data_IF_005687333017
#
_entry.id   IF_005687333017
#
_cell.length_a   1.000
_cell.length_b   1.000
_cell.length_c   1.000
_cell.angle_alpha   90.00
_cell.angle_beta   90.00
_cell.angle_gamma   90.00
#
_symmetry.space_group_name_H-M   'P 1'
#
loop_
_entity.id
_entity.type
_entity.pdbx_description
1 polymer ?
#
# COMPACT_ATOMS: atom_id res chain seq x y z
N UNK A 1 -16.62 -21.70 22.25
CA UNK A 1 -15.37 -21.38 23.19
C UNK A 1 -14.58 -21.22 22.35
N UNK A 2 -13.47 -19.69 22.92
CA UNK A 2 -12.79 -19.21 21.57
C UNK A 2 -11.27 -19.68 20.98
N UNK A 3 -11.48 -18.96 20.10
CA UNK A 3 -10.15 -18.95 19.12
C UNK A 3 -8.64 -18.43 20.21
N UNK A 4 -7.72 -19.14 20.15
CA UNK A 4 -6.93 -18.29 21.47
C UNK A 4 -6.38 -16.93 20.97
N UNK A 5 -6.76 -16.24 21.82
CA UNK A 5 -6.66 -14.86 21.73
C UNK A 5 -4.85 -14.56 21.53
N UNK A 6 -4.45 -13.86 20.52
CA UNK A 6 -2.98 -13.14 20.37
C UNK A 6 -3.24 -11.54 20.91
N UNK A 7 -3.43 -11.56 21.65
CA UNK A 7 -3.27 -9.83 22.51
C UNK A 7 -2.39 -9.04 21.28
N UNK A 8 -3.96 -8.44 20.48
CA UNK A 8 -3.81 -6.64 19.77
C UNK A 8 -3.24 -7.14 18.19
N UNK A 9 -3.89 -8.27 17.38
CA UNK A 9 -3.37 -8.45 15.95
C UNK A 9 -5.37 -8.57 15.79
N UNK A 10 -5.96 -7.54 15.13
CA UNK A 10 -6.85 -8.09 14.07
C UNK A 10 -6.47 -9.01 13.00
N UNK A 11 -6.74 -10.60 13.57
CA UNK A 11 -6.99 -11.50 12.47
C UNK A 11 -8.28 -11.43 11.63
N UNK A 12 -8.14 -11.59 10.31
CA UNK A 12 -9.43 -11.39 9.21
C UNK A 12 -9.57 -13.10 9.61
N UNK A 13 -11.02 -13.54 8.96
CA UNK A 13 -11.19 -14.92 8.25
C UNK A 13 -11.76 -15.24 6.94
N UNK A 14 -11.54 -15.55 6.32
CA UNK A 14 -12.17 -15.68 5.11
C UNK A 14 -12.90 -17.29 5.00
N UNK A 15 -14.33 -17.04 4.79
CA UNK A 15 -14.86 -18.49 4.41
C UNK A 15 -14.22 -19.31 3.20
N UNK A 16 -14.54 -20.14 3.18
CA UNK A 16 -13.73 -20.90 1.57
C UNK A 16 -15.03 -22.16 1.40
N UNK A 17 -15.43 -22.29 -0.26
CA UNK A 17 -15.77 -23.02 -0.63
C UNK A 17 -15.62 -24.49 -0.43
N UNK A 18 -14.37 -24.57 -0.04
CA UNK A 18 -13.61 -26.31 -0.52
C UNK A 18 -14.15 -27.48 0.88
N UNK A 19 -14.19 -28.48 0.22
CA UNK A 19 -14.95 -29.46 0.93
C UNK A 19 -13.51 -30.11 1.38
N UNK A 20 -12.30 -30.34 0.59
CA UNK A 20 -11.11 -30.85 0.98
C UNK A 20 -10.36 -29.90 1.31
N UNK A 21 -10.23 -29.59 2.27
CA UNK A 21 -9.05 -28.48 3.03
C UNK A 21 -7.28 -29.58 3.44
N UNK A 22 -7.69 -30.84 2.90
CA UNK A 22 -6.04 -30.66 2.42
C UNK A 22 -5.37 -30.54 1.25
N UNK A 23 -6.17 -30.68 0.80
CA UNK A 23 -6.04 -29.74 -0.98
C UNK A 23 -5.98 -28.34 -1.19
N UNK A 24 -6.61 -27.66 0.01
CA UNK A 24 -6.68 -26.34 0.37
C UNK A 24 -5.57 -25.99 0.67
N UNK A 25 -4.55 -26.77 1.71
CA UNK A 25 -3.89 -26.25 2.81
C UNK A 25 -2.41 -26.72 1.65
N UNK A 26 -2.27 -27.60 0.91
CA UNK A 26 -1.25 -27.79 -0.18
C UNK A 26 -1.29 -26.84 -1.38
N UNK A 27 -2.30 -26.45 -1.50
CA UNK A 27 -2.08 -25.55 -2.86
C UNK A 27 -1.88 -24.05 -2.23
N UNK A 28 -2.01 -23.80 -1.01
CA UNK A 28 -1.96 -22.35 -0.01
C UNK A 28 -0.33 -22.12 -0.09
N UNK A 29 0.16 -23.70 0.69
CA UNK A 29 1.21 -23.96 0.69
C UNK A 29 2.59 -23.99 -0.30
N UNK A 30 1.87 -24.33 -2.01
CA UNK A 30 2.81 -24.27 -2.88
C UNK A 30 2.91 -22.75 -3.20
N UNK A 31 1.97 -22.01 -3.22
CA UNK A 31 1.06 -20.59 -3.70
C UNK A 31 2.20 -19.81 -3.14
N UNK A 32 2.40 -19.84 -1.65
CA UNK A 32 3.35 -19.24 -0.85
C UNK A 32 4.58 -19.84 -0.55
N UNK A 33 4.96 -20.60 -1.00
CA UNK A 33 6.46 -21.37 -1.33
C UNK A 33 6.70 -21.85 0.26
N UNK A 34 5.69 -21.95 1.26
CA UNK A 34 6.04 -22.13 2.69
C UNK A 34 5.45 -23.56 3.02
N UNK A 35 5.91 -24.43 4.08
CA UNK A 35 5.80 -25.57 4.46
C UNK A 35 4.26 -25.43 5.41
N UNK A 36 3.34 -26.11 5.18
CA UNK A 36 2.04 -26.47 6.30
C UNK A 36 2.13 -27.29 7.05
N UNK A 37 2.22 -26.81 8.56
CA UNK A 37 2.44 -26.97 9.69
C UNK A 37 0.91 -27.75 10.39
N UNK A 38 0.67 -29.19 10.74
CA UNK A 38 -0.87 -29.22 11.52
C UNK A 38 -0.09 -29.21 12.99
N UNK A 39 -1.46 -28.27 13.64
CA UNK A 39 -0.70 -27.85 14.93
C UNK A 39 -1.87 -28.75 16.11
N UNK A 40 -2.41 -29.90 15.66
CA UNK A 40 -2.96 -30.75 16.68
C UNK A 40 -4.20 -30.48 17.16
N UNK A 41 -4.19 -31.28 18.25
CA UNK A 41 -5.42 -30.79 18.97
C UNK A 41 -5.36 -29.64 20.49
N UNK A 42 -6.15 -28.64 20.30
CA UNK A 42 -7.47 -28.69 20.11
C UNK A 42 -7.91 -28.15 18.87
N UNK A 43 -6.79 -27.35 18.83
CA UNK A 43 -7.86 -26.55 17.41
C UNK A 43 -7.52 -27.41 16.04
N UNK A 44 -6.99 -28.76 15.52
CA UNK A 44 -6.78 -29.36 14.37
C UNK A 44 -6.66 -28.27 13.36
N UNK A 45 -5.94 -27.16 13.31
CA UNK A 45 -5.71 -26.23 12.05
C UNK A 45 -4.24 -26.42 11.65
N UNK A 46 -3.93 -25.94 10.45
CA UNK A 46 -3.19 -25.72 9.84
C UNK A 46 -2.52 -24.75 9.89
N UNK A 47 -1.48 -24.16 9.94
CA UNK A 47 -0.35 -22.98 9.52
C UNK A 47 0.71 -23.18 8.48
N UNK A 48 0.62 -22.03 7.89
CA UNK A 48 0.88 -21.89 6.19
C UNK A 48 1.63 -20.80 6.51
N UNK A 49 2.66 -20.11 6.44
CA UNK A 49 3.61 -18.66 6.21
C UNK A 49 2.81 -18.32 7.62
N UNK A 50 1.91 -17.40 6.97
CA UNK A 50 1.37 -16.03 8.05
C UNK A 50 -0.06 -16.84 8.61
N UNK A 51 -0.84 -16.90 7.97
CA UNK A 51 -2.01 -17.76 7.89
C UNK A 51 -2.43 -19.44 8.40
N UNK A 52 -3.53 -19.20 8.99
CA UNK A 52 -3.91 -20.17 9.59
C UNK A 52 -5.41 -21.19 8.93
N UNK A 53 -5.32 -22.13 8.51
CA UNK A 53 -6.54 -22.98 7.89
C UNK A 53 -6.87 -23.49 9.06
N UNK A 54 -8.06 -23.48 9.46
CA UNK A 54 -9.13 -23.76 10.63
C UNK A 54 -9.39 -25.59 10.17
N UNK A 55 -10.44 -25.87 11.26
CA UNK A 55 -11.04 -27.14 11.15
C UNK A 55 -11.99 -27.57 9.95
N UNK A 56 -12.65 -25.85 9.48
CA UNK A 56 -13.90 -26.16 8.56
C UNK A 56 -13.35 -25.30 7.65
N UNK A 57 -11.96 -25.18 7.39
CA UNK A 57 -11.26 -24.78 6.04
C UNK A 57 -11.35 -23.45 6.07
N UNK A 58 -11.82 -22.71 6.83
CA UNK A 58 -11.63 -21.33 6.99
C UNK A 58 -10.04 -20.70 6.93
N UNK A 59 -9.76 -19.92 6.43
CA UNK A 59 -8.53 -19.26 6.14
C UNK A 59 -8.48 -17.83 7.15
N UNK A 60 -7.87 -17.97 8.37
CA UNK A 60 -7.66 -16.88 8.97
C UNK A 60 -6.23 -16.26 9.15
N UNK A 61 -6.10 -14.90 8.62
CA UNK A 61 -4.72 -14.02 8.73
C UNK A 61 -4.81 -12.47 9.08
N UNK A 62 -3.56 -12.15 8.60
CA UNK A 62 -3.35 -10.32 8.84
C UNK A 62 -3.83 -9.65 7.87
N UNK A 63 -2.82 -10.62 7.02
CA UNK A 63 -2.91 -9.80 5.50
C UNK A 63 -3.32 -10.67 4.19
N UNK A 64 -4.38 -10.79 3.36
CA UNK A 64 -5.21 -11.19 2.52
C UNK A 64 -4.23 -11.20 1.26
N UNK A 65 -3.79 -10.35 0.70
CA UNK A 65 -3.56 -9.21 -0.42
C UNK A 65 -2.48 -10.66 -1.37
N UNK A 66 -1.53 -10.71 -0.93
CA UNK A 66 -0.77 -12.18 -1.26
C UNK A 66 -1.55 -13.64 -1.92
N UNK A 67 -2.28 -13.48 -0.82
CA UNK A 67 -3.29 -15.10 -1.24
C UNK A 67 -4.52 -14.84 -1.53
N UNK A 68 -5.11 -14.13 -1.43
CA UNK A 68 -6.47 -13.66 -2.66
C UNK A 68 -6.88 -13.57 -3.79
N UNK A 69 -5.63 -13.21 -4.78
CA UNK A 69 -6.10 -13.77 -6.25
C UNK A 69 -5.37 -15.15 -6.23
N UNK A 70 -4.71 -15.82 -5.69
CA UNK A 70 -4.63 -17.14 -5.55
C UNK A 70 -6.32 -17.79 -5.62
N UNK A 71 -6.78 -17.60 -4.29
CA UNK A 71 -8.12 -18.20 -4.05
C UNK A 71 -9.20 -17.71 -4.55
N UNK A 72 -8.99 -16.88 -5.29
CA UNK A 72 -10.18 -16.56 -5.99
C UNK A 72 -10.33 -17.01 -7.77
N UNK A 73 -9.17 -16.81 -8.18
CA UNK A 73 -8.58 -17.82 -9.62
C UNK A 73 -8.82 -19.41 -9.52
N UNK A 74 -8.41 -19.79 -8.32
CA UNK A 74 -9.05 -21.11 -7.91
C UNK A 74 -10.16 -21.82 -7.30
N UNK A 75 -11.29 -21.11 -7.11
CA UNK A 75 -12.72 -21.11 -6.73
C UNK A 75 -12.83 -21.24 -5.72
N UNK A 76 -11.59 -21.26 -4.57
CA UNK A 76 -12.04 -21.13 -3.07
C UNK A 76 -12.39 -20.83 -2.49
N UNK A 77 -12.81 -19.25 -2.69
CA UNK A 77 -13.58 -18.10 -2.37
C UNK A 77 -14.48 -17.62 -3.44
N UNK A 78 -15.92 -17.52 -3.10
CA UNK A 78 -16.52 -16.72 -3.89
C UNK A 78 -15.87 -15.20 -4.19
N UNK A 79 -15.89 -14.72 -5.42
CA UNK A 79 -15.56 -13.28 -5.91
C UNK A 79 -15.90 -12.20 -4.39
N UNK A 80 -15.08 -12.40 -3.43
CA UNK A 80 -15.29 -11.38 -2.15
C UNK A 80 -14.32 -10.56 -3.93
N UNK A 81 -15.37 -9.63 -4.02
CA UNK A 81 -15.28 -8.37 -3.72
C UNK A 81 -15.50 -7.81 -3.02
N UNK A 82 -13.31 -7.27 -2.54
CA UNK A 82 -13.27 -6.44 -1.54
C UNK A 82 -13.99 -5.50 -1.62
N UNK A 83 -15.12 -5.45 -0.74
CA UNK A 83 -16.18 -3.82 -1.00
C UNK A 83 -15.54 -3.00 -0.98
N UNK A 84 -14.97 -2.34 -2.29
CA UNK A 84 -13.99 -1.40 -2.75
C UNK A 84 -15.10 -0.11 -1.63
N UNK A 85 -14.18 -0.52 -1.01
CA UNK A 85 -14.38 1.40 0.54
C UNK A 85 -14.49 2.56 -0.43
N UNK A 86 -15.46 3.59 -0.61
CA UNK A 86 -15.29 4.76 -0.63
C UNK A 86 -14.66 5.38 0.51
N UNK A 87 -13.79 6.51 0.42
CA UNK A 87 -13.23 7.28 1.56
C UNK A 87 -14.23 8.23 1.03
N UNK A 88 -14.84 9.23 1.70
CA UNK A 88 -15.28 10.19 0.93
C UNK A 88 -15.09 11.50 1.83
N UNK A 89 -14.42 12.64 1.72
CA UNK A 89 -14.00 13.76 2.38
C UNK A 89 -14.41 15.12 1.97
N UNK A 90 -15.02 15.74 2.33
CA UNK A 90 -15.57 17.23 2.38
C UNK A 90 -14.09 18.12 1.95
N UNK A 91 -14.74 18.58 1.00
CA UNK A 91 -14.07 19.78 0.03
C UNK A 91 -14.93 20.96 -0.88
N UNK A 92 -16.05 21.39 0.41
CA UNK A 92 -16.92 22.29 -0.21
C UNK A 92 -16.43 23.93 -1.28
N UNK A 93 -15.27 24.41 -0.63
CA UNK A 93 -14.61 25.22 -1.15
C UNK A 93 -13.44 24.98 -2.71
N UNK A 94 -13.45 24.51 -2.30
CA UNK A 94 -12.05 23.61 -3.69
C UNK A 94 -12.65 24.70 -4.94
N UNK A 95 -11.52 25.15 -5.68
CA UNK A 95 -11.91 25.66 -7.16
C UNK A 95 -11.39 24.81 -8.14
N UNK A 96 -11.85 24.70 -9.01
CA UNK A 96 -11.84 24.32 -10.25
C UNK A 96 -10.13 23.80 -10.65
N UNK A 97 -9.32 25.19 -10.40
CA UNK A 97 -7.78 24.92 -10.70
C UNK A 97 -7.52 23.98 -9.86
N UNK A 98 -7.90 23.80 -8.40
CA UNK A 98 -7.51 23.01 -7.26
C UNK A 98 -7.58 21.41 -8.08
N UNK A 99 -9.04 21.54 -8.28
CA UNK A 99 -9.87 20.38 -8.79
C UNK A 99 -9.00 19.43 -10.13
N UNK A 100 -8.40 20.49 -10.91
CA UNK A 100 -7.25 20.08 -11.86
C UNK A 100 -5.75 19.27 -11.46
N UNK A 101 -5.50 20.19 -10.23
CA UNK A 101 -4.50 20.22 -9.58
C UNK A 101 -4.60 18.74 -8.84
N UNK A 102 -5.59 18.58 -8.16
CA UNK A 102 -5.90 17.24 -8.01
C UNK A 102 -5.95 16.20 -9.18
N UNK A 103 -6.61 16.31 -9.77
CA UNK A 103 -6.59 14.97 -11.09
C UNK A 103 -5.49 14.91 -11.43
N UNK A 104 -4.68 15.83 -11.39
CA UNK A 104 -2.88 16.00 -12.11
C UNK A 104 -1.94 14.89 -10.97
N UNK A 105 -2.34 15.49 -9.59
CA UNK A 105 -1.67 14.58 -8.59
C UNK A 105 -2.09 13.37 -8.43
N UNK A 106 -3.45 13.16 -8.77
CA UNK A 106 -3.42 11.50 -8.49
C UNK A 106 -3.09 10.97 -9.89
N UNK A 107 -3.21 11.49 -10.96
CA UNK A 107 -2.81 10.58 -12.77
C UNK A 107 -1.47 10.37 -12.00
N UNK A 108 -0.63 11.39 -11.44
CA UNK A 108 0.97 11.43 -11.61
C UNK A 108 1.19 9.67 -10.57
N UNK A 109 0.28 10.01 -9.68
CA UNK A 109 0.41 8.62 -8.31
C UNK A 109 -0.30 7.81 -8.62
N UNK A 110 -1.03 7.62 -9.76
CA UNK A 110 -2.14 6.17 -9.71
C UNK A 110 -1.21 4.88 -9.49
N UNK A 111 -0.18 4.78 -10.41
CA UNK A 111 0.29 3.68 -10.30
C UNK A 111 0.62 3.67 -8.64
N UNK A 112 1.43 4.16 -7.97
CA UNK A 112 2.42 4.34 -6.41
C UNK A 112 1.08 4.39 -5.59
N UNK A 113 -0.11 4.83 -5.78
CA UNK A 113 -1.52 4.29 -4.93
C UNK A 113 -2.05 2.81 -4.91
N UNK A 114 -1.72 2.72 -6.40
CA UNK A 114 -2.53 1.62 -6.91
C UNK A 114 -1.35 -0.14 -5.89
N UNK A 115 -0.31 0.05 -5.88
CA UNK A 115 0.52 -0.21 -5.76
C UNK A 115 0.26 -0.61 -3.53
N UNK A 116 0.25 0.56 -3.33
CA UNK A 116 0.27 0.92 -1.65
C UNK A 116 -1.02 0.07 -1.24
N UNK A 117 -2.08 -0.04 -1.88
CA UNK A 117 -3.25 -0.56 -1.83
C UNK A 117 -3.30 -2.19 -2.06
N UNK A 118 -2.30 -2.80 -2.71
CA UNK A 118 -1.99 -3.72 -3.87
C UNK A 118 -3.61 -4.46 -4.71
N UNK A 119 -4.54 -3.40 -5.43
CA UNK A 119 -5.13 -3.40 -6.34
C UNK A 119 -5.32 -2.32 -7.19
N UNK A 120 -5.61 -2.73 -8.35
CA UNK A 120 -5.51 -1.10 -9.40
C UNK A 120 -7.32 -0.95 -9.69
N UNK A 121 -7.44 -0.21 -8.36
CA UNK A 121 -8.78 0.77 -8.27
C UNK A 121 -8.74 1.81 -8.68
N UNK A 122 -7.74 2.78 -8.55
CA UNK A 122 -7.54 4.09 -9.48
C UNK A 122 -7.15 3.69 -10.59
N UNK A 123 -7.96 4.68 -11.59
CA UNK A 123 -7.66 4.94 -12.85
C UNK A 123 -7.71 6.20 -13.21
N UNK A 124 -7.05 7.36 -13.94
CA UNK A 124 -6.85 8.41 -14.23
C UNK A 124 -6.64 8.34 -16.24
N UNK A 125 -7.52 8.75 -16.75
CA UNK A 125 -7.23 8.39 -18.19
C UNK A 125 -6.21 9.67 -18.92
N UNK A 126 -5.78 9.33 -19.16
CA UNK A 126 -4.41 10.46 -19.76
C UNK A 126 -5.14 11.44 -20.70
N UNK A 127 -6.48 10.97 -21.37
CA UNK A 127 -7.37 11.73 -22.25
C UNK A 127 -8.07 13.06 -21.38
N UNK A 128 -8.33 12.62 -20.28
CA UNK A 128 -8.74 13.15 -19.08
C UNK A 128 -7.31 14.13 -18.77
N UNK A 129 -6.75 13.99 -18.82
CA UNK A 129 -5.40 15.16 -18.39
C UNK A 129 -5.25 15.93 -19.64
N UNK A 130 -4.84 15.48 -20.76
CA UNK A 130 -4.75 16.54 -21.90
C UNK A 130 -6.31 17.23 -22.21
N UNK A 131 -7.68 16.95 -21.80
CA UNK A 131 -8.42 17.88 -21.71
C UNK A 131 -8.08 18.84 -20.67
N UNK A 132 -8.17 18.50 -19.40
CA UNK A 132 -7.94 19.74 -18.46
C UNK A 132 -6.48 20.11 -18.58
N UNK A 133 -5.50 19.94 -19.34
CA UNK A 133 -4.66 20.88 -20.33
C UNK A 133 -4.96 21.93 -21.06
N UNK A 134 -6.09 21.73 -21.91
CA UNK A 134 -6.29 22.66 -23.34
C UNK A 134 -7.67 23.36 -22.57
N UNK A 135 -8.51 22.68 -21.66
CA UNK A 135 -9.84 23.73 -21.14
C UNK A 135 -9.72 23.27 -19.61
N UNK A 136 -10.02 24.57 -18.98
CA UNK A 136 -10.00 24.57 -17.52
C UNK A 136 -11.69 24.37 -17.43
N UNK A 137 -12.85 23.60 -17.03
CA UNK A 137 -13.86 23.75 -16.56
C UNK A 137 -14.25 25.21 -16.12
N UNK A 138 -15.25 26.04 -16.20
CA UNK A 138 -16.17 27.18 -16.03
C UNK A 138 -16.79 27.28 -14.14
N UNK A 139 -16.63 25.98 -14.36
CA UNK A 139 -17.80 25.60 -12.79
C UNK A 139 -17.86 24.36 -12.17
N UNK A 140 -17.73 23.70 -10.92
CA UNK A 140 -17.22 22.48 -10.20
C UNK A 140 -18.43 21.37 -10.78
N UNK A 141 -19.77 22.01 -11.17
CA UNK A 141 -20.42 21.20 -11.71
C UNK A 141 -20.08 20.90 -13.08
N UNK A 142 -19.56 21.69 -14.06
CA UNK A 142 -18.79 21.18 -15.43
C UNK A 142 -17.66 20.53 -15.32
N UNK A 143 -17.07 20.15 -13.78
CA UNK A 143 -16.23 19.37 -13.46
C UNK A 143 -16.75 18.18 -13.38
N UNK A 144 -17.70 17.88 -12.51
CA UNK A 144 -18.34 16.66 -12.34
C UNK A 144 -18.94 16.18 -13.63
N UNK A 145 -19.26 17.06 -14.31
CA UNK A 145 -19.90 16.35 -15.79
C UNK A 145 -18.75 15.92 -16.80
N UNK A 146 -17.90 16.61 -16.76
CA UNK A 146 -16.35 16.38 -17.68
C UNK A 146 -15.88 14.84 -16.98
N UNK A 147 -15.78 14.56 -15.50
CA UNK A 147 -15.80 13.08 -15.17
C UNK A 147 -16.58 12.31 -15.37
N UNK A 148 -17.59 12.32 -15.32
CA UNK A 148 -18.55 11.50 -15.35
C UNK A 148 -18.78 11.15 -17.19
N UNK A 149 -18.59 12.16 -17.86
CA UNK A 149 -17.73 11.75 -19.34
C UNK A 149 -16.96 10.38 -19.38
N UNK A 150 -16.01 10.78 -18.93
CA UNK A 150 -14.85 9.86 -18.65
C UNK A 150 -15.16 8.66 -18.26
N UNK A 151 -15.62 8.14 -17.09
CA UNK A 151 -16.35 6.82 -16.37
C UNK A 151 -16.19 5.86 -17.59
N UNK A 152 -16.68 6.01 -18.67
CA UNK A 152 -16.67 4.87 -19.86
C UNK A 152 -15.87 4.67 -20.43
N UNK A 153 -14.95 5.84 -20.57
CA UNK A 153 -13.64 5.85 -21.04
C UNK A 153 -12.33 5.27 -20.11
N UNK A 154 -12.79 4.39 -18.86
CA UNK A 154 -11.97 3.99 -17.81
C UNK A 154 -11.70 4.91 -16.40
N UNK A 155 -12.46 6.02 -16.29
CA UNK A 155 -11.62 6.75 -15.27
C UNK A 155 -12.56 5.66 -13.79
N UNK A 156 -11.48 5.71 -13.41
CA UNK A 156 -12.13 4.29 -11.98
C UNK A 156 -11.58 5.16 -10.51
N UNK A 157 -12.40 4.57 -9.48
CA UNK A 157 -11.44 5.34 -8.21
C UNK A 157 -11.08 6.52 -7.63
N UNK A 158 -12.07 7.72 -8.41
CA UNK A 158 -11.98 8.87 -8.40
C UNK A 158 -13.21 9.58 -9.09
N UNK A 159 -13.75 10.01 -7.73
CA UNK A 159 -15.13 11.32 -8.08
C UNK A 159 -15.03 12.26 -7.19
N UNK A 160 -15.12 13.57 -7.97
CA UNK A 160 -15.91 14.60 -7.08
C UNK A 160 -17.01 15.06 -7.09
N UNK A 161 -18.01 15.37 -6.39
CA UNK A 161 -19.65 15.32 -6.15
C UNK A 161 -20.04 16.52 -5.13
N UNK A 162 -20.88 17.13 -5.37
CA UNK A 162 -21.31 18.10 -4.12
C UNK A 162 -20.44 18.77 -3.19
N UNK A 163 -19.24 19.26 -3.63
CA UNK A 163 -18.59 19.70 -2.85
C UNK A 163 -17.30 18.55 -2.21
N UNK A 164 -17.78 17.26 -2.54
CA UNK A 164 -16.87 15.71 -2.27
C UNK A 164 -16.34 15.66 -2.57
N UNK A 165 -14.76 14.78 -2.34
CA UNK A 165 -13.99 14.54 -3.08
C UNK A 165 -14.00 12.68 -2.34
N UNK A 166 -13.78 11.33 -3.28
CA UNK A 166 -14.05 10.57 -2.91
C UNK A 166 -13.07 9.86 -3.71
N UNK A 167 -12.61 8.60 -2.91
CA UNK A 167 -11.48 7.41 -3.49
C UNK A 167 -11.89 6.32 -3.26
N UNK A 168 -11.84 5.45 -4.23
CA UNK A 168 -12.21 3.84 -3.93
C UNK A 168 -11.08 3.48 -3.57
N UNK A 169 -10.80 2.36 -2.55
CA UNK A 169 -9.74 1.94 -1.79
C UNK A 169 -10.16 0.25 -1.36
N UNK A 170 -9.61 -0.83 -2.11
CA UNK A 170 -9.58 -2.06 -1.84
C UNK A 170 -9.35 -2.70 -0.31
N UNK A 171 -10.39 -2.22 0.51
CA UNK A 171 -10.18 -2.43 2.05
C UNK A 171 -11.35 -3.49 2.47
N UNK A 172 -11.02 -4.17 3.34
CA UNK A 172 -12.26 -4.92 4.36
C UNK A 172 -13.02 -4.51 5.46
N UNK A 173 -13.91 -3.81 5.32
CA UNK A 173 -14.92 -3.27 6.83
C UNK A 173 -14.08 -3.30 8.19
N UNK A 174 -13.17 -4.66 8.65
CA UNK A 174 -12.80 -4.60 9.59
C UNK A 174 -11.13 -4.46 10.09
N UNK A 175 -10.49 -3.30 9.06
CA UNK A 175 -9.38 -2.84 8.72
C UNK A 175 -9.30 -1.07 9.26
N UNK A 176 -9.61 -0.85 10.15
CA UNK A 176 -9.84 0.38 10.67
C UNK A 176 -8.43 1.10 10.57
N UNK A 177 -7.56 0.36 10.92
CA UNK A 177 -5.82 1.29 10.88
C UNK A 177 -5.71 1.33 9.28
N UNK A 178 -5.69 0.80 8.08
CA UNK A 178 -5.61 0.94 6.98
C UNK A 178 -6.41 2.19 6.40
N UNK A 179 -7.98 2.19 7.33
CA UNK A 179 -8.56 3.28 6.64
C UNK A 179 -8.47 4.45 7.23
N UNK A 180 -8.20 4.65 8.18
CA UNK A 180 -7.53 5.67 8.82
C UNK A 180 -6.50 6.36 8.33
N UNK A 181 -5.41 5.33 7.89
CA UNK A 181 -3.91 5.70 7.11
C UNK A 181 -3.87 6.11 5.61
N UNK A 182 -5.36 5.68 4.79
CA UNK A 182 -6.02 6.11 3.97
C UNK A 182 -6.58 7.22 3.54
N UNK A 183 -7.43 7.45 4.63
CA UNK A 183 -7.93 8.19 4.78
C UNK A 183 -7.26 9.82 5.19
N UNK A 184 -6.11 9.65 5.73
CA UNK A 184 -4.98 10.59 5.97
C UNK A 184 -4.59 10.79 5.00
N UNK A 185 -3.75 9.78 4.12
CA UNK A 185 -3.20 10.02 2.57
C UNK A 185 -4.23 10.78 2.45
N UNK A 186 -5.52 10.60 1.60
CA UNK A 186 -6.84 11.49 1.07
C UNK A 186 -6.50 12.78 1.11
N UNK A 187 -6.38 12.89 2.68
CA UNK A 187 -6.84 14.52 2.78
C UNK A 187 -5.88 15.58 2.42
N UNK A 188 -4.45 14.89 2.61
CA UNK A 188 -3.13 15.24 2.47
C UNK A 188 -2.90 15.45 0.85
N UNK A 189 -3.36 14.48 -0.07
CA UNK A 189 -3.46 14.85 -1.18
C UNK A 189 -4.34 16.17 -2.03
N UNK A 190 -5.47 16.24 -0.97
CA UNK A 190 -6.41 16.96 -1.04
C UNK A 190 -5.54 18.59 -0.65
N UNK A 191 -5.12 18.69 0.15
CA UNK A 191 -4.79 20.08 0.80
C UNK A 191 -3.35 20.08 0.19
N UNK A 192 -2.51 19.15 -0.43
CA UNK A 192 -1.23 19.48 -1.47
C UNK A 192 -2.17 19.95 -3.00
N UNK A 193 -3.12 19.27 -3.14
CA UNK A 193 -3.73 20.08 -4.52
C UNK A 193 -4.39 21.26 -3.97
N UNK A 194 -4.75 21.93 -2.94
CA UNK A 194 -5.10 23.29 -2.65
C UNK A 194 -4.19 24.33 -2.57
N UNK A 195 -2.89 23.80 -2.08
CA UNK A 195 -1.90 24.31 -2.36
C UNK A 195 -0.75 24.94 -3.21
N UNK A 196 -0.80 23.84 -4.48
CA UNK A 196 -0.10 24.02 -5.58
C UNK A 196 -0.48 25.20 -6.19
N UNK A 197 0.65 25.84 -6.66
CA UNK A 197 0.13 26.55 -7.51
C UNK A 197 0.45 25.71 -9.14
N UNK A 198 0.94 24.94 -9.29
CA UNK A 198 1.08 24.18 -10.78
C UNK A 198 1.56 22.70 -10.34
N UNK A 199 1.10 21.90 -10.98
CA UNK A 199 1.25 20.37 -10.79
C UNK A 199 1.88 19.99 -12.40
N UNK A 200 2.29 19.09 -12.58
CA UNK A 200 2.80 18.70 -13.40
C UNK A 200 2.40 17.17 -14.00
N UNK A 201 1.36 16.59 -14.84
CA UNK A 201 0.69 15.48 -14.91
C UNK A 201 1.67 14.28 -16.02
N UNK A 202 2.73 14.22 -14.96
CA UNK A 202 3.68 13.19 -15.35
C UNK A 202 3.64 11.97 -14.64
N UNK A 203 3.36 10.96 -15.52
CA UNK A 203 2.74 9.41 -14.81
C UNK A 203 4.09 8.92 -14.28
N UNK A 204 4.12 9.15 -13.08
CA UNK A 204 5.21 8.03 -12.35
C UNK A 204 5.00 6.48 -12.01
N UNK A 205 5.90 5.78 -13.30
CA UNK A 205 6.12 4.34 -12.60
C UNK A 205 7.67 4.05 -12.38
N UNK A 206 7.98 4.03 -10.84
CA UNK A 206 9.02 3.53 -10.68
C UNK A 206 9.91 2.08 -10.85
N UNK A 207 10.74 1.92 -10.98
CA UNK A 207 11.19 0.22 -10.98
C UNK A 207 10.79 -0.20 -9.71
N UNK A 208 10.47 -1.68 -9.20
CA UNK A 208 9.90 -2.50 -9.03
C UNK A 208 11.12 -2.07 -7.06
N UNK A 209 12.42 -1.94 -7.46
CA UNK A 209 13.67 -1.80 -6.60
C UNK A 209 13.42 -0.69 -5.94
N UNK A 210 12.82 0.25 -6.63
CA UNK A 210 12.77 1.77 -6.38
C UNK A 210 11.18 2.39 -5.97
N UNK A 211 10.24 1.77 -5.75
CA UNK A 211 8.91 1.44 -5.89
C UNK A 211 8.62 2.25 -4.02
N UNK A 212 9.11 1.64 -3.03
CA UNK A 212 9.10 2.02 -1.91
C UNK A 212 9.73 3.19 -1.44
N UNK A 213 10.99 3.27 -1.97
CA UNK A 213 12.03 5.01 -1.94
C UNK A 213 10.88 5.77 -2.61
N UNK A 214 10.75 5.69 -3.86
CA UNK A 214 9.65 7.13 -4.32
C UNK A 214 8.46 6.95 -3.58
N UNK A 215 7.44 6.25 -3.23
CA UNK A 215 6.51 6.11 -2.13
C UNK A 215 6.78 6.76 -0.78
N UNK A 216 7.97 6.94 -0.49
CA UNK A 216 8.45 7.20 1.02
C UNK A 216 9.07 8.50 0.45
N UNK A 217 10.05 8.93 -0.19
CA UNK A 217 10.12 10.44 -0.63
C UNK A 217 8.59 11.67 -1.27
N UNK A 218 7.95 10.44 -1.45
CA UNK A 218 6.55 11.69 -2.20
C UNK A 218 5.32 11.94 -0.37
N UNK A 219 5.51 10.68 0.40
CA UNK A 219 4.78 10.23 1.81
C UNK A 219 5.48 11.77 2.64
N UNK A 220 6.45 11.79 2.35
CA UNK A 220 7.42 12.79 3.05
C UNK A 220 7.54 14.51 2.58
N UNK A 221 7.13 14.76 1.81
CA UNK A 221 6.44 15.97 1.10
C UNK A 221 5.26 16.21 0.94
N UNK A 222 4.32 14.79 1.33
CA UNK A 222 2.54 15.29 1.98
C UNK A 222 2.59 15.37 3.40
N UNK A 223 4.14 15.24 4.14
CA UNK A 223 4.15 16.04 5.66
C UNK A 223 3.88 14.59 6.37
N UNK A 224 4.55 13.19 5.78
CA UNK A 224 4.20 12.17 6.32
C UNK A 224 5.89 11.90 7.40
N UNK A 225 6.27 12.52 8.02
CA UNK A 225 7.65 12.93 8.75
C UNK A 225 7.50 12.69 10.37
N UNK A 226 8.24 12.33 10.74
CA UNK A 226 8.60 12.35 12.34
C UNK A 226 8.78 10.53 12.83
N UNK A 227 7.95 10.38 14.49
CA UNK A 227 8.07 9.09 14.82
C UNK A 227 6.42 9.02 14.71
N UNK A 228 5.59 10.03 15.03
CA UNK A 228 4.33 9.94 15.39
C UNK A 228 3.57 9.66 13.45
N UNK A 229 4.20 9.71 12.70
CA UNK A 229 3.94 8.98 11.39
C UNK A 229 4.10 7.94 10.91
N UNK A 230 5.24 7.54 11.80
CA UNK A 230 6.04 6.36 11.37
C UNK A 230 4.58 4.82 11.49
N UNK A 231 3.89 4.95 12.18
CA UNK A 231 2.59 3.34 11.79
C UNK A 231 1.75 3.91 11.12
N UNK A 232 1.58 5.17 10.49
CA UNK A 232 1.01 5.26 9.10
C UNK A 232 1.35 4.71 7.99
N UNK A 233 2.69 5.71 7.78
CA UNK A 233 4.47 5.12 6.68
C UNK A 233 4.09 4.20 6.26
N UNK A 234 4.14 2.90 7.62
CA UNK A 234 4.53 1.18 7.61
C UNK A 234 3.34 0.86 6.89
N UNK A 235 2.35 1.09 7.04
CA UNK A 235 1.03 0.40 6.69
C UNK A 235 0.77 1.09 4.94
N UNK A 236 1.06 2.41 4.98
CA UNK A 236 1.24 3.05 3.15
C UNK A 236 2.15 2.07 2.77
N UNK A 237 3.80 1.51 3.03
CA UNK A 237 4.60 1.81 2.27
C UNK A 237 4.36 -0.52 2.33
N UNK A 238 4.10 -0.85 2.72
CA UNK A 238 3.43 -2.50 3.40
C UNK A 238 3.46 -3.37 2.04
N UNK A 239 3.05 -3.28 1.12
CA UNK A 239 3.19 -3.79 -0.46
C UNK A 239 4.04 -3.51 -1.65
N UNK A 240 5.00 -2.24 -1.13
CA UNK A 240 5.82 -1.96 -2.12
C UNK A 240 7.49 -2.48 -1.74
N UNK A 241 8.19 -2.74 -2.81
CA UNK A 241 8.89 -3.30 -2.84
C UNK A 241 10.09 -2.43 -2.40
N UNK A 242 11.66 -2.72 -2.67
CA UNK A 242 12.84 -2.28 -2.43
C UNK A 242 13.55 -1.75 -1.01
N UNK A 243 13.16 -0.66 -0.67
CA UNK A 243 14.13 0.56 0.29
C UNK A 243 13.85 1.43 0.55
N UNK A 244 13.32 1.95 1.66
CA UNK A 244 12.54 3.37 1.68
C UNK A 244 14.22 4.83 1.87
N UNK A 245 15.20 4.01 2.05
CA UNK A 245 16.40 4.77 2.19
C UNK A 245 16.96 4.97 1.08
N UNK A 246 16.51 4.13 0.34
CA UNK A 246 17.79 4.01 -1.42
C UNK A 246 16.76 3.37 -2.24
N UNK A 247 17.59 4.18 -3.66
CA UNK A 247 16.38 3.90 -4.76
C UNK A 247 16.42 2.39 -5.30
N UNK A 248 17.61 1.99 -4.94
CA UNK A 248 18.16 0.56 -5.51
C UNK A 248 19.60 -0.30 -4.66
N UNK A 249 19.27 -1.01 -4.93
CA UNK A 249 20.59 -2.30 -4.30
C UNK A 249 21.96 -2.07 -4.48
N UNK A 250 22.19 -1.08 -5.28
CA UNK A 250 23.98 -0.92 -5.39
C UNK A 250 24.22 0.24 -4.33
N UNK A 251 23.75 1.36 -4.58
CA UNK A 251 23.47 2.57 -3.89
C UNK A 251 23.25 2.17 -1.98
N UNK A 252 22.32 1.13 -2.03
CA UNK A 252 22.79 0.71 -0.42
C UNK A 252 23.57 -0.48 0.05
N UNK A 253 24.35 -0.89 -1.34
CA UNK A 253 25.43 -1.83 -0.59
C UNK A 253 26.94 -0.99 -0.65
N UNK A 254 27.11 0.08 -1.35
CA UNK A 254 27.84 1.16 -1.50
C UNK A 254 27.18 1.57 -0.21
N UNK A 255 26.30 2.28 0.19
CA UNK A 255 26.54 2.74 1.74
C UNK A 255 27.45 1.85 2.95
N UNK A 256 26.68 0.43 2.62
CA UNK A 256 26.83 -0.51 3.57
C UNK A 256 28.86 -0.72 4.18
N UNK A 257 29.20 -0.52 2.56
CA UNK A 257 30.80 -0.93 2.14
C UNK A 257 31.69 0.22 2.98
N UNK A 258 31.36 1.84 2.63
CA UNK A 258 31.68 2.81 2.94
C UNK A 258 31.41 3.14 5.25
N UNK A 259 30.04 2.57 5.51
CA UNK A 259 30.37 2.60 6.84
C UNK A 259 30.66 1.61 7.48
N UNK A 260 31.46 0.33 6.66
CA UNK A 260 31.75 -0.33 6.80
C UNK A 260 33.46 -0.30 7.14
N UNK A 261 33.88 0.46 5.87
CA UNK A 261 35.14 1.20 6.24
C UNK A 261 35.47 2.04 7.22
N UNK A 262 34.61 2.79 7.38
CA UNK A 262 34.63 4.17 8.67
C UNK A 262 34.90 3.45 10.25
N UNK A 263 33.76 2.02 10.10
CA UNK A 263 34.09 1.21 11.26
C UNK A 263 35.65 0.57 11.53
N UNK A 264 36.06 0.18 10.80
CA UNK A 264 37.26 -0.56 10.68
C UNK A 264 38.02 0.82 11.44
N UNK A 265 38.37 1.78 10.40
CA UNK A 265 39.00 2.98 10.98
C UNK A 265 39.21 3.42 12.59
N UNK A 266 37.98 3.63 12.57
CA UNK A 266 37.68 4.07 13.75
C UNK A 266 38.10 3.10 15.37
N UNK A 267 37.77 1.81 14.63
CA UNK A 267 38.60 0.47 15.63
C UNK A 267 40.16 0.72 15.61
N UNK A 268 40.63 0.87 14.20
CA UNK A 268 42.02 0.71 14.30
C UNK A 268 42.60 1.99 15.03
N UNK A 269 41.83 3.13 14.97
CA UNK A 269 42.49 4.46 15.73
C UNK A 269 41.61 4.52 17.48
N UNK A 270 40.93 3.54 17.73
CA UNK A 270 41.07 3.41 18.99
C UNK A 270 41.79 2.35 19.82
N UNK A 271 42.66 1.29 18.73
CA UNK A 271 43.08 0.37 19.26
C UNK A 271 44.41 1.29 20.58
N UNK A 272 44.83 0.71 21.72
CA UNK A 272 45.63 1.56 22.57
C UNK A 272 47.01 0.94 21.74
N UNK A 273 48.06 2.04 21.24
CA UNK A 273 49.54 2.07 20.99
C UNK A 273 49.88 1.18 22.44
N UNK A 274 50.06 -0.18 22.92
CA UNK A 274 50.78 -1.18 23.23
C UNK A 274 50.33 -2.03 24.14
N UNK A 275 50.92 -3.14 23.61
CA UNK A 275 51.49 -4.58 24.71
C UNK A 275 52.83 -4.69 23.87
N UNK A 276 53.92 -4.34 24.50
CA UNK A 276 55.17 -5.01 24.10
C UNK A 276 55.08 -6.69 24.01
N UNK A 277 55.57 -7.10 23.18
CA UNK A 277 55.63 -8.85 22.63
C UNK A 277 56.76 -9.11 23.91
N UNK A 278 55.69 -9.78 25.00
CA UNK A 278 56.81 -10.38 26.22
C UNK A 278 56.97 -11.30 25.06
N UNK A 279 58.67 -11.49 25.03
CA UNK A 279 59.43 -12.78 24.88
C UNK A 279 59.75 -13.30 26.01
N UNK A 280 60.07 -14.12 25.89
CA UNK A 280 60.17 -15.62 27.05
C UNK A 280 59.66 -16.75 26.48
#
# INVERSE_FOLDING_TARGET
MGVPNIEGVYAMKIETNTTDRKALVQAIAEELHSEAHYLGMPTCAYEVGSFIVDRDGNIVGEDFAPLLPFLQRNGYVADLKADAQTITIPAPDITVEQLRNLSFILYSRQHILNLMTGAETIRIPAELVEALKEALPATREDFTMLLDSYKEQGLTGFDFRAGEFSLVFPFYENEPLKWTAFAGLQGRILLAAREATRVFPELMKPEEEAEKYTAHMWLQRLGYKGPEMKEQRSILLKHLHGYCAFSNGTKMQSHKDKYAALRRERREAERPADEPEKDA
#
